data_IF_957181910141
#
_entry.id   IF_957181910141
#
_cell.length_a   1.000
_cell.length_b   1.000
_cell.length_c   1.000
_cell.angle_alpha   90.00
_cell.angle_beta   90.00
_cell.angle_gamma   90.00
#
_symmetry.space_group_name_H-M   'P 1'
#
loop_
_entity.id
_entity.type
_entity.pdbx_description
1 polymer ?
#
# COMPACT_ATOMS: atom_id res chain seq x y z
N UNK A 1 18.73 -13.31 -40.32
CA UNK A 1 19.11 -11.86 -40.01
C UNK A 1 19.75 -11.98 -38.79
N UNK A 2 18.44 -11.92 -37.53
CA UNK A 2 18.67 -11.69 -36.06
C UNK A 2 19.59 -13.12 -36.05
N UNK A 3 19.32 -14.27 -36.16
CA UNK A 3 20.28 -15.16 -35.48
C UNK A 3 21.88 -15.28 -35.89
N UNK A 4 22.30 -14.13 -36.73
CA UNK A 4 23.70 -13.69 -37.04
C UNK A 4 23.77 -13.00 -36.06
N UNK A 5 23.26 -11.99 -35.38
CA UNK A 5 23.63 -10.60 -34.31
C UNK A 5 24.54 -11.14 -33.32
N UNK A 6 25.20 -10.76 -32.58
CA UNK A 6 25.76 -10.98 -31.18
C UNK A 6 24.69 -10.21 -30.31
N UNK A 7 25.00 -11.49 -28.97
CA UNK A 7 23.74 -11.28 -28.23
C UNK A 7 24.44 -10.02 -27.27
N UNK A 8 25.26 -9.19 -27.62
CA UNK A 8 25.41 -7.91 -26.94
C UNK A 8 24.42 -6.70 -27.91
N UNK A 9 24.44 -6.87 -28.74
CA UNK A 9 23.49 -6.07 -30.01
C UNK A 9 22.42 -6.34 -29.78
N UNK A 10 21.79 -8.04 -29.75
CA UNK A 10 20.52 -7.72 -29.16
C UNK A 10 20.25 -7.80 -28.23
N UNK A 11 21.19 -7.39 -27.11
CA UNK A 11 20.58 -6.90 -26.13
C UNK A 11 20.44 -5.70 -25.66
N UNK A 12 21.20 -5.02 -26.59
CA UNK A 12 21.18 -3.66 -26.97
C UNK A 12 19.72 -2.99 -27.16
N UNK A 13 19.54 -3.99 -28.51
CA UNK A 13 17.87 -3.91 -29.22
C UNK A 13 16.87 -3.68 -28.49
N UNK A 14 16.95 -4.82 -27.51
CA UNK A 14 15.91 -5.03 -26.25
C UNK A 14 15.61 -3.64 -25.60
N UNK A 15 16.97 -3.65 -24.78
CA UNK A 15 16.37 -2.51 -24.39
C UNK A 15 15.84 -1.20 -24.39
N UNK A 16 15.72 -1.10 -25.85
CA UNK A 16 15.02 0.46 -26.83
C UNK A 16 13.52 0.03 -27.11
N UNK A 17 13.13 -1.44 -26.73
CA UNK A 17 12.10 -2.38 -26.87
C UNK A 17 10.82 -2.05 -25.72
N UNK A 18 9.55 -1.73 -26.17
CA UNK A 18 8.55 -1.97 -25.09
C UNK A 18 7.99 -3.52 -24.46
N UNK A 19 7.44 -3.28 -23.75
CA UNK A 19 7.19 -4.82 -23.33
C UNK A 19 6.40 -5.60 -24.26
N UNK A 20 5.06 -5.08 -24.70
CA UNK A 20 4.65 -6.09 -25.98
C UNK A 20 5.57 -6.29 -26.92
N UNK A 21 6.62 -5.70 -27.34
CA UNK A 21 7.64 -5.72 -28.72
C UNK A 21 8.76 -7.06 -28.09
N UNK A 22 8.90 -7.05 -26.34
CA UNK A 22 10.18 -8.18 -26.11
C UNK A 22 9.30 -9.44 -25.88
N UNK A 23 7.57 -9.04 -25.70
CA UNK A 23 7.01 -10.17 -25.60
C UNK A 23 7.22 -11.10 -26.92
N UNK A 24 6.56 -10.38 -27.94
CA UNK A 24 6.59 -10.84 -29.41
C UNK A 24 8.18 -11.42 -29.92
N UNK A 25 9.27 -10.44 -29.67
CA UNK A 25 10.26 -10.96 -29.90
C UNK A 25 10.62 -12.28 -29.15
N UNK A 26 10.36 -12.43 -27.99
CA UNK A 26 10.38 -13.77 -27.39
C UNK A 26 9.64 -14.98 -27.41
N UNK A 27 8.25 -14.76 -28.32
CA UNK A 27 7.48 -15.83 -28.65
C UNK A 27 8.28 -16.18 -30.17
N UNK A 28 9.04 -15.43 -30.79
CA UNK A 28 9.58 -15.55 -32.32
C UNK A 28 10.99 -16.25 -31.92
N UNK A 29 11.69 -15.87 -30.72
CA UNK A 29 13.04 -16.36 -30.88
C UNK A 29 12.97 -17.05 -29.09
N UNK A 30 12.27 -18.01 -28.75
CA UNK A 30 12.50 -19.07 -27.47
C UNK A 30 14.01 -19.26 -26.65
N UNK A 31 14.56 -19.28 -27.94
CA UNK A 31 16.32 -19.76 -27.27
C UNK A 31 16.94 -18.56 -26.88
N UNK A 32 16.42 -17.37 -26.90
CA UNK A 32 16.81 -16.17 -26.70
C UNK A 32 16.16 -15.45 -25.77
N UNK A 33 15.35 -15.96 -25.04
CA UNK A 33 14.51 -15.59 -23.62
C UNK A 33 15.70 -15.05 -22.82
N UNK A 34 16.29 -15.73 -22.26
CA UNK A 34 17.32 -15.04 -21.27
C UNK A 34 18.27 -13.50 -21.19
N UNK A 35 18.29 -13.56 -22.88
CA UNK A 35 18.73 -12.13 -23.07
C UNK A 35 18.06 -11.10 -23.39
N UNK A 36 16.77 -11.04 -24.24
CA UNK A 36 15.52 -10.31 -24.61
C UNK A 36 14.61 -9.89 -23.07
N UNK A 37 14.90 -11.19 -22.15
CA UNK A 37 14.43 -10.60 -20.76
C UNK A 37 15.22 -9.79 -19.94
N UNK A 38 16.79 -10.05 -20.40
CA UNK A 38 17.73 -9.50 -19.34
C UNK A 38 17.05 -7.91 -18.94
N UNK A 39 16.86 -6.98 -19.82
CA UNK A 39 16.75 -5.51 -19.85
C UNK A 39 15.39 -5.35 -18.61
N UNK A 40 14.80 -6.40 -18.82
CA UNK A 40 13.52 -5.89 -17.62
C UNK A 40 14.33 -5.66 -16.55
N UNK A 41 15.18 -6.73 -15.92
CA UNK A 41 15.39 -7.02 -14.19
C UNK A 41 16.13 -4.84 -13.72
N UNK A 42 16.29 -4.17 -14.26
CA UNK A 42 16.06 -2.85 -13.68
C UNK A 42 15.73 -1.97 -14.98
N UNK A 43 14.35 -2.05 -15.61
CA UNK A 43 14.14 -1.35 -15.90
C UNK A 43 12.37 -0.93 -15.60
N UNK A 44 11.46 -2.23 -15.15
CA UNK A 44 10.28 -1.99 -14.88
C UNK A 44 10.58 -2.24 -13.42
N UNK A 45 9.41 -0.69 -12.45
CA UNK A 45 9.72 -0.72 -11.58
C UNK A 45 8.94 -0.66 -10.89
N UNK A 46 7.29 -0.11 -11.56
CA UNK A 46 6.31 0.05 -10.96
C UNK A 46 4.84 -0.89 -11.89
N UNK A 47 4.35 -1.48 -11.01
CA UNK A 47 2.70 -2.65 -11.82
C UNK A 47 1.51 -1.36 -11.51
N UNK A 48 0.62 -0.89 -12.17
CA UNK A 48 -0.58 -0.74 -11.82
C UNK A 48 -1.45 -1.73 -12.48
N UNK A 49 -2.76 -1.63 -11.10
CA UNK A 49 -3.85 -3.03 -11.72
C UNK A 49 -5.08 -2.29 -11.44
N UNK A 50 -5.93 -1.88 -12.55
CA UNK A 50 -7.13 -1.44 -12.38
C UNK A 50 -7.93 -1.73 -12.47
N UNK A 51 -9.24 -2.75 -11.82
CA UNK A 51 -10.04 -3.33 -12.05
C UNK A 51 -11.57 -2.80 -12.28
N UNK A 52 -12.02 -2.94 -13.26
CA UNK A 52 -13.46 -1.83 -13.69
C UNK A 52 -14.63 -2.88 -14.28
N UNK A 53 -15.55 -2.77 -13.42
CA UNK A 53 -16.77 -3.90 -14.00
C UNK A 53 -16.33 -4.18 -15.25
N UNK A 54 -16.29 -3.53 -16.53
CA UNK A 54 -16.05 -4.04 -18.03
C UNK A 54 -14.36 -4.10 -18.41
N UNK A 55 -14.24 -3.71 -17.71
CA UNK A 55 -12.45 -3.59 -18.42
C UNK A 55 -11.54 -3.91 -17.15
N UNK A 56 -10.43 -4.48 -17.67
CA UNK A 56 -8.87 -4.86 -16.74
C UNK A 56 -7.75 -4.53 -17.34
N UNK A 57 -7.29 -3.52 -16.60
CA UNK A 57 -6.33 -3.16 -17.50
C UNK A 57 -5.35 -2.84 -16.84
N UNK A 58 -3.53 -3.38 -17.16
CA UNK A 58 -2.45 -3.28 -16.50
C UNK A 58 -1.59 -2.30 -17.11
N UNK A 59 -1.07 -1.50 -15.90
CA UNK A 59 0.11 -0.81 -16.80
C UNK A 59 1.42 -0.64 -16.03
N UNK A 60 2.18 -0.39 -16.41
CA UNK A 60 3.43 -0.68 -16.16
C UNK A 60 4.29 0.96 -16.18
N UNK A 61 5.48 1.38 -15.47
CA UNK A 61 6.41 2.80 -15.12
C UNK A 61 7.74 1.46 -15.28
N UNK A 62 8.56 2.40 -16.32
CA UNK A 62 10.14 1.99 -17.42
C UNK A 62 10.55 3.20 -16.14
N UNK A 63 11.81 2.92 -15.73
CA UNK A 63 13.13 3.66 -15.60
C UNK A 63 13.38 4.16 -16.83
N UNK A 64 13.30 5.51 -16.88
CA UNK A 64 14.04 6.03 -18.22
C UNK A 64 15.28 5.96 -17.97
N UNK A 65 15.92 5.64 -19.08
CA UNK A 65 17.90 5.23 -19.46
C UNK A 65 18.19 6.89 -18.91
N UNK A 66 18.76 7.27 -17.96
CA UNK A 66 19.62 8.60 -18.14
C UNK A 66 19.80 9.02 -19.57
N UNK A 67 18.94 10.19 -20.24
CA UNK A 67 19.23 10.46 -21.19
C UNK A 67 20.09 11.60 -20.85
N UNK A 68 21.39 12.08 -21.37
CA UNK A 68 22.19 12.81 -21.20
C UNK A 68 21.38 14.17 -21.17
N UNK A 69 21.05 14.69 -19.94
CA UNK A 69 20.63 15.80 -19.99
C UNK A 69 19.34 15.94 -18.36
N UNK A 70 20.41 16.53 -17.64
CA UNK A 70 19.25 16.77 -16.49
C UNK A 70 18.28 16.28 -15.42
N UNK A 71 17.99 14.89 -15.40
CA UNK A 71 17.71 14.02 -14.36
C UNK A 71 18.93 13.41 -13.87
N UNK A 72 19.52 13.73 -12.14
CA UNK A 72 20.11 12.24 -11.18
C UNK A 72 19.39 11.59 -11.43
N UNK A 73 20.26 10.46 -11.46
CA UNK A 73 20.04 9.11 -11.55
C UNK A 73 19.46 9.02 -9.62
N UNK A 74 17.67 8.96 -9.94
CA UNK A 74 17.41 8.57 -8.80
C UNK A 74 17.30 7.07 -8.51
N UNK A 75 17.86 6.17 -7.75
CA UNK A 75 17.90 4.81 -7.72
C UNK A 75 16.54 4.26 -7.37
N UNK A 76 16.20 3.37 -7.27
CA UNK A 76 15.04 3.03 -7.17
C UNK A 76 15.13 3.12 -5.66
N UNK A 77 15.90 2.80 -4.68
CA UNK A 77 16.36 3.08 -3.35
C UNK A 77 15.88 4.46 -2.86
N UNK A 78 16.40 5.54 -3.70
CA UNK A 78 15.76 7.05 -3.67
C UNK A 78 14.92 7.20 -3.72
N UNK A 79 14.05 6.77 -4.55
CA UNK A 79 12.72 7.46 -5.30
C UNK A 79 12.04 6.81 -4.51
N UNK A 80 11.86 5.55 -3.83
CA UNK A 80 11.65 4.94 -2.50
C UNK A 80 11.67 5.45 -0.81
N UNK A 81 12.63 5.82 -1.18
CA UNK A 81 13.07 6.75 0.07
C UNK A 81 12.24 8.05 0.34
N UNK A 82 12.32 8.81 -1.11
CA UNK A 82 11.65 9.95 -0.97
C UNK A 82 9.93 9.83 -0.77
N UNK A 83 9.33 8.78 -1.60
CA UNK A 83 8.04 8.37 -1.35
C UNK A 83 8.19 7.91 0.38
N UNK A 84 8.30 7.21 0.89
CA UNK A 84 8.56 6.72 2.11
C UNK A 84 8.52 8.10 2.98
N UNK A 85 9.76 9.31 2.85
CA UNK A 85 9.17 10.10 3.33
C UNK A 85 8.29 11.13 3.40
N UNK A 86 7.68 11.41 2.31
CA UNK A 86 6.60 11.81 1.65
C UNK A 86 5.44 11.52 2.58
N UNK A 87 5.37 10.40 2.60
CA UNK A 87 5.00 9.67 3.69
C UNK A 87 4.55 9.90 5.11
N UNK A 88 5.80 9.96 5.71
CA UNK A 88 6.46 10.38 6.88
C UNK A 88 6.29 12.03 6.93
N UNK A 89 6.11 12.50 5.93
CA UNK A 89 5.84 14.31 5.88
C UNK A 89 4.26 14.61 5.82
N UNK A 90 3.29 13.59 5.70
CA UNK A 90 2.06 14.05 5.87
C UNK A 90 1.91 14.57 6.81
N UNK A 91 1.42 15.71 6.68
CA UNK A 91 1.93 16.59 7.93
C UNK A 91 0.64 16.47 9.18
N UNK A 92 1.44 16.72 10.46
CA UNK A 92 0.87 16.66 11.66
C UNK A 92 -0.66 17.78 11.70
N UNK A 93 -0.35 18.46 10.99
CA UNK A 93 -1.42 19.54 10.87
C UNK A 93 -1.30 20.39 9.83
N UNK A 94 -2.36 21.48 9.09
CA UNK A 94 -2.40 22.28 8.67
C UNK A 94 -3.80 23.14 8.74
N UNK A 95 -4.30 23.44 9.46
CA UNK A 95 -5.27 24.49 9.53
C UNK A 95 -5.75 25.46 10.40
N UNK A 96 -4.17 26.52 10.47
CA UNK A 96 -4.54 27.57 11.21
C UNK A 96 -4.30 28.60 9.46
N UNK A 97 -5.61 28.50 9.16
CA UNK A 97 -6.01 30.22 8.42
C UNK A 97 -7.06 30.22 7.78
N UNK A 98 -8.46 30.64 8.05
CA UNK A 98 -9.59 30.69 7.66
C UNK A 98 -9.54 30.71 5.83
N UNK A 99 -11.41 31.36 5.21
CA UNK A 99 -12.55 30.39 5.71
C UNK A 99 -13.02 29.66 4.20
N UNK A 100 -13.26 28.71 4.31
CA UNK A 100 -14.02 28.00 2.90
C UNK A 100 -15.54 27.62 3.48
N UNK A 101 -16.50 28.84 3.28
CA UNK A 101 -17.73 28.31 3.10
C UNK A 101 -18.31 26.67 2.56
N UNK A 102 -18.79 26.35 3.07
CA UNK A 102 -19.71 24.88 3.04
C UNK A 102 -21.02 25.36 1.89
N UNK A 103 -20.95 24.74 0.78
CA UNK A 103 -22.33 24.34 0.62
C UNK A 103 -22.21 22.73 -0.81
N UNK A 104 -21.58 21.46 -0.40
CA UNK A 104 -23.14 20.87 0.52
C UNK A 104 -22.30 19.93 1.01
N UNK A 105 -22.91 19.28 2.74
CA UNK A 105 -22.43 18.05 3.00
C UNK A 105 -21.62 16.69 1.87
N UNK A 106 -20.42 16.38 2.83
CA UNK A 106 -20.75 15.63 4.05
C UNK A 106 -18.93 14.67 3.98
N UNK A 107 -18.26 14.65 4.99
CA UNK A 107 -17.15 14.35 5.59
C UNK A 107 -15.86 14.19 4.73
N UNK A 108 -15.13 14.87 5.19
CA UNK A 108 -13.38 14.38 5.03
C UNK A 108 -12.52 13.34 4.77
N UNK A 109 -13.45 12.75 4.03
CA UNK A 109 -12.00 12.01 2.95
C UNK A 109 -11.59 12.44 2.45
N UNK A 110 -9.89 11.86 2.56
CA UNK A 110 -8.89 11.66 2.24
C UNK A 110 -9.26 11.96 0.31
N UNK A 111 -9.97 12.89 -0.65
CA UNK A 111 -10.48 12.53 -1.29
C UNK A 111 -9.13 12.20 -2.74
N UNK A 112 -9.97 11.16 -3.54
CA UNK A 112 -9.40 10.67 -4.63
C UNK A 112 -8.59 11.59 -5.61
N UNK A 113 -8.24 12.69 -5.11
CA UNK A 113 -7.59 13.69 -6.10
C UNK A 113 -6.13 13.80 -5.50
N UNK A 114 -5.59 13.41 -3.95
CA UNK A 114 -4.22 14.14 -3.41
C UNK A 114 -4.16 12.99 -3.39
N UNK A 115 -4.30 11.22 -3.24
CA UNK A 115 -3.67 10.14 -3.47
C UNK A 115 -2.59 10.31 -5.42
N UNK A 116 -3.60 11.01 -6.30
CA UNK A 116 -3.26 11.48 -7.50
C UNK A 116 -2.32 12.08 -7.50
N UNK A 117 -2.00 12.94 -6.29
CA UNK A 117 -0.36 13.67 -6.27
C UNK A 117 0.78 12.67 -6.16
N UNK A 118 0.47 11.77 -5.26
CA UNK A 118 1.58 10.81 -5.08
C UNK A 118 1.54 9.81 -6.12
N UNK A 119 1.20 10.03 -7.12
CA UNK A 119 1.68 9.27 -8.79
C UNK A 119 2.68 10.35 -9.74
N UNK A 120 4.09 9.52 -9.10
CA UNK A 120 4.83 9.77 -9.47
C UNK A 120 4.81 9.95 -11.07
N UNK A 121 5.59 11.47 -11.26
CA UNK A 121 5.41 11.86 -12.58
C UNK A 121 6.10 11.13 -13.88
N UNK A 122 5.34 9.77 -14.04
CA UNK A 122 5.83 8.66 -14.99
C UNK A 122 5.07 8.70 -15.82
N UNK A 123 5.42 8.30 -17.38
CA UNK A 123 4.18 7.71 -18.24
C UNK A 123 4.35 6.22 -17.79
N UNK A 124 2.89 6.50 -17.62
CA UNK A 124 2.63 4.57 -17.41
C UNK A 124 1.94 4.08 -19.17
N UNK A 125 2.90 3.06 -19.27
CA UNK A 125 2.48 2.18 -20.27
C UNK A 125 1.62 0.91 -20.17
N UNK A 126 0.51 0.78 -21.02
CA UNK A 126 -0.54 0.08 -20.80
C UNK A 126 -0.08 -1.05 -21.53
N UNK A 127 -0.07 -2.53 -21.12
CA UNK A 127 0.60 -3.66 -21.28
C UNK A 127 -0.72 -4.37 -22.12
N UNK A 128 -1.37 -4.98 -23.26
CA UNK A 128 -1.91 -5.53 -23.97
C UNK A 128 -2.18 -6.92 -23.35
N UNK A 129 -3.62 -7.27 -22.78
CA UNK A 129 -3.71 -8.41 -22.48
C UNK A 129 -3.47 -9.64 -23.08
N UNK A 130 -3.23 -9.47 -24.14
CA UNK A 130 -2.54 -10.81 -25.14
C UNK A 130 -1.16 -10.96 -24.74
N UNK A 131 -0.26 -10.15 -23.68
CA UNK A 131 1.09 -10.11 -23.38
C UNK A 131 1.14 -10.60 -22.08
N UNK A 132 -0.18 -10.93 -21.25
CA UNK A 132 -0.33 -11.10 -19.83
C UNK A 132 0.76 -12.12 -19.15
N UNK A 133 0.38 -12.93 -19.83
CA UNK A 133 0.97 -14.43 -19.55
C UNK A 133 2.67 -14.82 -20.61
N UNK A 134 2.86 -14.02 -21.28
CA UNK A 134 4.47 -14.19 -22.19
C UNK A 134 5.31 -13.27 -21.28
N UNK A 135 4.73 -12.41 -20.42
CA UNK A 135 5.54 -11.18 -19.78
C UNK A 135 6.50 -12.08 -18.61
N UNK A 136 7.47 -12.22 -18.14
CA UNK A 136 8.45 -12.80 -17.00
C UNK A 136 8.54 -12.23 -15.64
N UNK A 137 7.02 -10.90 -14.92
CA UNK A 137 7.20 -10.89 -14.12
C UNK A 137 7.77 -11.31 -13.24
N UNK A 138 8.19 -12.34 -12.07
CA UNK A 138 9.08 -12.92 -11.66
C UNK A 138 10.35 -12.45 -11.94
N UNK A 139 10.91 -12.42 -12.77
CA UNK A 139 12.49 -11.94 -12.99
C UNK A 139 12.70 -10.45 -12.86
N UNK A 140 11.44 -9.48 -12.41
CA UNK A 140 11.95 -8.04 -12.33
C UNK A 140 11.75 -7.62 -11.08
N UNK A 141 12.46 -6.49 -11.31
CA UNK A 141 12.52 -6.06 -9.46
C UNK A 141 11.52 -4.74 -9.48
N UNK A 142 10.44 -5.34 -9.26
CA UNK A 142 9.16 -4.75 -9.10
C UNK A 142 9.30 -3.98 -7.24
N UNK A 143 9.06 -2.72 -7.33
CA UNK A 143 8.90 -1.83 -6.33
C UNK A 143 7.80 -1.41 -5.81
N UNK A 144 6.79 -1.28 -6.60
CA UNK A 144 5.35 -0.99 -6.40
C UNK A 144 4.33 -1.87 -7.03
N UNK A 145 3.23 -2.08 -6.30
CA UNK A 145 2.43 -2.59 -7.01
C UNK A 145 1.03 -1.69 -6.80
N UNK A 146 0.66 -1.09 -7.70
CA UNK A 146 -0.90 -0.62 -7.32
C UNK A 146 -2.16 -1.08 -7.66
N UNK A 147 -3.13 -1.12 -6.94
CA UNK A 147 -4.10 -2.11 -7.50
C UNK A 147 -5.52 -1.04 -6.82
N UNK A 148 -6.10 -0.82 -8.09
CA UNK A 148 -7.23 0.15 -7.76
C UNK A 148 -8.35 -0.42 -8.56
N UNK A 149 -9.56 -1.11 -7.36
CA UNK A 149 -11.13 -1.68 -7.61
C UNK A 149 -11.96 -0.19 -7.86
N UNK A 150 -12.70 -0.52 -9.12
CA UNK A 150 -13.81 0.43 -8.33
C UNK A 150 -15.34 -0.48 -8.98
N UNK A 151 -16.25 -0.05 -8.63
CA UNK A 151 -17.37 -0.40 -8.74
C UNK A 151 -18.04 -1.69 -8.28
N UNK A 152 -17.20 -1.98 -7.39
CA UNK A 152 -17.62 -3.74 -6.78
C UNK A 152 -16.91 -4.92 -7.28
N UNK A 153 -15.59 -4.19 -8.43
CA UNK A 153 -15.95 -5.32 -9.58
C UNK A 153 -14.69 -6.41 -9.50
N UNK A 154 -14.95 -7.55 -9.67
CA UNK A 154 -14.47 -8.75 -9.78
C UNK A 154 -13.02 -9.44 -10.15
N UNK A 155 -12.31 -9.63 -9.68
CA UNK A 155 -10.73 -9.95 -9.59
C UNK A 155 -10.24 -11.68 -10.46
N UNK A 156 -10.66 -11.52 -11.88
CA UNK A 156 -10.29 -12.65 -12.95
C UNK A 156 -9.41 -13.54 -12.49
N UNK A 157 -9.54 -15.09 -12.67
CA UNK A 157 -8.27 -15.55 -12.58
C UNK A 157 -7.20 -15.41 -12.93
N UNK A 158 -7.17 -14.90 -14.16
CA UNK A 158 -5.63 -14.53 -14.89
C UNK A 158 -5.34 -13.86 -14.36
N UNK A 159 -5.73 -12.07 -13.53
CA UNK A 159 -5.07 -11.64 -12.83
C UNK A 159 -4.44 -11.97 -11.47
N UNK A 160 -4.75 -13.04 -10.71
CA UNK A 160 -4.67 -13.81 -10.01
C UNK A 160 -3.83 -14.67 -10.31
N UNK A 161 -3.20 -15.02 -11.15
CA UNK A 161 -2.20 -15.69 -11.69
C UNK A 161 -1.09 -14.97 -12.17
N UNK A 162 -1.55 -13.92 -12.46
CA UNK A 162 -0.25 -13.04 -12.88
C UNK A 162 0.42 -12.17 -11.70
N UNK A 163 -0.62 -11.64 -10.50
CA UNK A 163 0.12 -11.13 -9.46
C UNK A 163 0.67 -12.30 -8.38
N UNK A 164 0.59 -14.03 -8.83
CA UNK A 164 1.20 -14.98 -8.43
C UNK A 164 2.62 -14.94 -8.57
N UNK A 165 2.78 -14.11 -9.61
CA UNK A 165 3.96 -14.26 -10.22
C UNK A 165 5.29 -13.02 -9.90
N UNK A 166 4.45 -11.62 -9.04
CA UNK A 166 4.69 -10.70 -8.55
C UNK A 166 5.31 -10.64 -7.30
N UNK A 167 6.50 -10.54 -6.91
CA UNK A 167 7.05 -10.30 -5.92
C UNK A 167 7.41 -8.74 -5.69
N UNK A 168 7.42 -7.50 -4.62
CA UNK A 168 7.29 -6.05 -4.40
C UNK A 168 7.77 -5.67 -3.17
N UNK A 169 8.01 -4.62 -3.53
CA UNK A 169 8.26 -3.83 -2.19
C UNK A 169 7.21 -2.88 -0.98
N UNK A 170 6.44 -2.55 -1.89
CA UNK A 170 5.49 -2.43 -1.51
C UNK A 170 3.94 -2.43 -2.31
N UNK A 171 2.94 -2.24 -1.56
CA UNK A 171 1.66 -2.66 -2.21
C UNK A 171 1.13 -2.09 -1.60
N UNK A 172 0.07 -1.04 -2.85
CA UNK A 172 -1.10 -0.33 -2.33
C UNK A 172 -2.41 -0.54 -3.41
N UNK A 173 -3.01 -1.13 -2.14
CA UNK A 173 -4.54 -1.46 -3.02
C UNK A 173 -5.85 -0.93 -2.06
N UNK A 174 -6.61 -0.39 -3.09
CA UNK A 174 -7.77 0.95 -3.16
C UNK A 174 -8.86 -0.37 -3.44
N UNK A 175 -9.58 -0.96 -2.45
CA UNK A 175 -10.66 -1.91 -2.95
C UNK A 175 -12.42 -1.60 -2.25
N UNK A 176 -12.94 -1.90 -2.86
CA UNK A 176 -14.44 -1.30 -2.90
C UNK A 176 -15.33 -3.22 -2.72
N UNK A 177 -14.70 -3.92 -2.22
CA UNK A 177 -15.22 -5.57 -1.76
C UNK A 177 -13.82 -6.07 -1.28
N UNK A 178 -13.49 -6.68 -0.45
CA UNK A 178 -13.21 -7.29 1.02
C UNK A 178 -12.52 -8.59 -0.04
N UNK A 179 -13.29 -9.05 -0.55
CA UNK A 179 -12.95 -10.61 -1.08
C UNK A 179 -12.18 -10.09 -2.14
N UNK A 180 -11.76 -8.94 -2.97
CA UNK A 180 -10.46 -8.92 -4.09
C UNK A 180 -9.78 -8.54 -3.04
N UNK A 181 -9.73 -7.59 -2.08
CA UNK A 181 -8.87 -7.83 -0.81
C UNK A 181 -7.64 -9.04 -0.20
N UNK A 182 -8.78 -9.78 -0.28
CA UNK A 182 -8.72 -11.39 0.45
C UNK A 182 -7.63 -12.06 -0.88
N UNK A 183 -8.37 -11.64 -2.12
CA UNK A 183 -7.57 -12.61 -3.83
C UNK A 183 -6.31 -11.36 -3.67
N UNK A 184 -5.92 -10.70 -3.73
CA UNK A 184 -4.69 -10.23 -4.19
C UNK A 184 -3.90 -9.88 -2.72
N UNK A 185 -4.53 -10.42 -1.83
CA UNK A 185 -2.99 -10.10 -0.39
C UNK A 185 -2.79 -11.81 -0.74
N UNK A 186 -3.59 -12.90 -1.39
CA UNK A 186 -3.30 -14.31 -1.39
C UNK A 186 -2.22 -14.80 -2.24
N UNK A 187 -2.11 -13.15 -3.73
CA UNK A 187 -1.57 -13.61 -4.55
C UNK A 187 -0.43 -13.42 -4.51
N UNK A 188 -0.21 -12.43 -4.09
CA UNK A 188 1.00 -11.30 -4.38
C UNK A 188 2.06 -11.53 -3.30
N UNK A 189 3.49 -11.83 -3.52
CA UNK A 189 4.54 -12.35 -2.60
C UNK A 189 5.09 -10.93 -2.31
N UNK A 190 5.47 -10.60 -0.74
CA UNK A 190 6.24 -9.11 -0.21
C UNK A 190 7.51 -9.71 -0.13
N UNK A 191 8.57 -8.78 -0.53
CA UNK A 191 9.97 -8.64 0.01
C UNK A 191 9.87 -8.21 1.60
N UNK A 192 10.56 -8.88 2.16
CA UNK A 192 11.34 -8.36 3.33
C UNK A 192 11.25 -6.97 3.40
N UNK A 193 10.96 -6.23 4.75
CA UNK A 193 10.85 -5.06 4.97
C UNK A 193 9.15 -4.12 4.24
N UNK A 194 8.54 -5.11 3.76
CA UNK A 194 7.53 -4.21 3.19
C UNK A 194 6.52 -3.58 3.43
N UNK A 195 6.63 -2.49 2.46
CA UNK A 195 5.25 -1.38 2.91
C UNK A 195 3.50 -2.10 2.57
N UNK A 196 2.42 -2.39 3.20
CA UNK A 196 1.45 -2.49 2.55
C UNK A 196 0.01 -1.23 3.21
N UNK A 197 -0.17 -0.94 1.77
CA UNK A 197 -0.97 0.14 1.90
C UNK A 197 -2.66 -0.91 1.86
N UNK A 198 -3.36 -0.53 2.86
CA UNK A 198 -4.77 -0.80 2.48
C UNK A 198 -5.99 -0.02 2.85
N UNK A 199 -6.73 0.52 1.67
CA UNK A 199 -7.80 1.75 1.58
C UNK A 199 -9.02 0.81 1.21
N UNK A 200 -10.11 0.65 1.95
CA UNK A 200 -11.41 0.30 1.81
C UNK A 200 -12.26 1.67 1.39
N UNK A 201 -12.53 1.64 -0.16
CA UNK A 201 -13.95 2.84 -0.04
C UNK A 201 -14.95 2.97 0.57
N UNK A 202 -15.26 3.96 1.04
CA UNK A 202 -16.52 3.66 2.02
C UNK A 202 -17.73 4.05 0.99
N UNK A 203 -18.20 2.81 0.47
CA UNK A 203 -19.36 2.32 -0.06
C UNK A 203 -19.96 1.48 1.16
N UNK A 204 -21.09 2.09 1.36
CA UNK A 204 -22.41 1.31 2.73
C UNK A 204 -22.54 0.12 2.00
N UNK A 205 -22.11 -0.47 1.25
CA UNK A 205 -22.89 -1.90 0.64
C UNK A 205 -21.81 -2.88 1.00
N UNK A 206 -20.05 -3.02 2.31
CA UNK A 206 -19.89 -3.85 2.45
C UNK A 206 -21.26 -4.91 3.69
N UNK A 207 -21.68 -5.72 3.31
CA UNK A 207 -22.21 -7.06 4.21
C UNK A 207 -21.59 -7.69 4.10
N UNK A 208 -20.23 -7.88 3.39
CA UNK A 208 -19.03 -8.34 3.78
C UNK A 208 -18.39 -8.52 5.02
N UNK A 209 -18.55 -9.59 6.09
CA UNK A 209 -18.34 -9.40 7.31
C UNK A 209 -17.14 -10.44 7.51
N UNK A 210 -16.39 -10.91 6.64
CA UNK A 210 -15.22 -12.08 6.61
C UNK A 210 -14.09 -10.90 6.77
N UNK A 211 -13.11 -11.42 7.46
CA UNK A 211 -11.48 -10.47 7.95
C UNK A 211 -11.00 -10.60 6.76
N UNK A 212 -10.07 -9.35 6.31
CA UNK A 212 -9.29 -9.42 5.31
C UNK A 212 -7.77 -10.24 5.61
N UNK A 213 -7.39 -10.03 6.41
CA UNK A 213 -5.78 -10.34 7.33
C UNK A 213 -5.16 -11.73 7.55
N UNK A 214 -6.59 -12.24 8.15
CA UNK A 214 -6.64 -13.75 8.43
C UNK A 214 -5.89 -14.70 7.80
N UNK A 215 -5.63 -14.64 5.98
CA UNK A 215 -4.86 -15.96 5.29
C UNK A 215 -4.63 -14.85 4.75
N UNK A 216 -3.90 -13.34 5.16
CA UNK A 216 -2.70 -12.56 4.14
C UNK A 216 -1.22 -13.17 4.66
N UNK A 217 -0.19 -13.19 4.00
CA UNK A 217 1.12 -13.34 4.35
C UNK A 217 1.57 -12.14 5.23
N UNK A 218 1.40 -11.61 6.27
CA UNK A 218 2.33 -10.73 6.52
C UNK A 218 3.59 -10.58 7.38
N UNK A 219 4.61 -12.20 7.27
CA UNK A 219 5.93 -12.05 7.67
C UNK A 219 7.29 -11.09 7.09
N UNK A 220 6.92 -10.89 6.28
CA UNK A 220 7.82 -9.88 5.36
C UNK A 220 7.78 -8.12 5.86
N UNK A 221 6.26 -7.89 6.33
CA UNK A 221 5.58 -6.34 6.63
C UNK A 221 6.06 -5.93 7.52
N UNK A 222 7.06 -4.91 7.10
CA UNK A 222 7.40 -4.06 8.46
C UNK A 222 6.52 -3.04 8.91
N UNK A 223 5.62 -2.18 7.82
CA UNK A 223 5.05 -1.36 7.80
C UNK A 223 3.46 -1.70 7.11
N UNK A 224 2.29 -1.13 7.83
CA UNK A 224 1.22 -1.48 6.99
C UNK A 224 0.28 -0.33 7.76
N UNK A 225 -0.75 0.04 6.38
CA UNK A 225 -1.59 1.23 6.45
C UNK A 225 -2.85 0.79 6.29
N UNK A 226 -3.99 0.72 7.40
CA UNK A 226 -5.45 0.38 7.09
C UNK A 226 -5.85 1.16 7.30
N UNK A 227 -6.72 2.02 5.86
CA UNK A 227 -8.09 2.99 6.06
C UNK A 227 -9.30 2.51 5.96
N UNK A 228 -10.38 1.87 6.82
CA UNK A 228 -11.35 1.84 6.51
C UNK A 228 -12.16 1.00 7.49
N UNK A 229 -13.11 0.38 7.57
CA UNK A 229 -13.77 -0.41 8.51
C UNK A 229 -13.67 -1.30 9.27
N UNK A 230 -12.61 -1.50 9.81
CA UNK A 230 -11.83 -2.78 10.85
C UNK A 230 -12.77 -3.55 11.22
N UNK A 231 -13.06 -5.13 11.06
CA UNK A 231 -13.22 -5.75 11.99
C UNK A 231 -12.22 -6.08 12.80
N UNK A 232 -13.11 -6.89 14.21
CA UNK A 232 -12.14 -7.15 15.27
C UNK A 232 -11.07 -8.30 14.92
N UNK A 233 -11.36 -9.21 14.48
CA UNK A 233 -10.46 -9.95 13.78
C UNK A 233 -9.35 -9.53 13.24
N UNK A 234 -9.87 -8.31 12.44
CA UNK A 234 -8.51 -8.38 11.15
C UNK A 234 -7.55 -7.04 12.41
N UNK A 235 -8.17 -6.01 13.43
CA UNK A 235 -7.33 -5.57 14.33
C UNK A 235 -6.91 -6.43 15.62
N UNK A 236 -7.67 -7.78 15.82
CA UNK A 236 -6.62 -7.90 16.74
C UNK A 236 -5.54 -9.34 16.01
N UNK A 237 -5.38 -9.58 14.88
CA UNK A 237 -4.25 -10.09 14.25
C UNK A 237 -3.11 -8.47 14.16
N UNK A 238 -3.52 -7.71 13.46
CA UNK A 238 -2.73 -6.57 13.28
C UNK A 238 -2.01 -6.16 15.05
N UNK A 239 -2.32 -5.79 15.74
CA UNK A 239 -2.22 -5.63 16.74
C UNK A 239 -1.26 -6.88 17.90
N UNK A 240 -1.79 -7.73 17.42
CA UNK A 240 -0.29 -8.98 18.06
C UNK A 240 0.43 -9.42 16.75
N UNK A 241 0.53 -8.60 15.76
CA UNK A 241 1.72 -9.02 14.72
C UNK A 241 2.57 -8.49 14.90
N UNK A 242 3.94 -9.21 14.45
CA UNK A 242 5.38 -8.22 14.91
C UNK A 242 5.62 -7.28 13.79
N UNK A 243 4.72 -6.61 13.29
CA UNK A 243 4.50 -5.68 12.01
C UNK A 243 5.05 -4.19 12.93
N UNK A 244 6.57 -3.51 12.54
CA UNK A 244 7.06 -3.00 13.58
C UNK A 244 6.51 -1.47 13.95
N UNK A 245 5.69 -1.24 12.61
CA UNK A 245 4.78 -0.02 12.15
C UNK A 245 3.67 0.10 11.71
N UNK A 246 2.38 0.37 12.46
CA UNK A 246 1.27 0.38 12.27
C UNK A 246 0.49 1.59 12.26
N UNK A 247 -0.41 1.92 11.42
CA UNK A 247 -1.58 2.97 10.97
C UNK A 247 -2.48 2.68 10.51
N UNK A 248 -3.61 2.75 11.38
CA UNK A 248 -4.97 2.25 11.32
C UNK A 248 -5.83 3.43 11.11
N UNK A 249 -6.74 3.35 10.05
CA UNK A 249 -7.88 4.82 10.16
C UNK A 249 -9.16 4.74 9.81
N UNK A 250 -10.30 4.45 11.10
CA UNK A 250 -11.75 3.72 10.81
C UNK A 250 -12.63 5.11 11.00
N UNK A 251 -13.36 4.68 10.15
CA UNK A 251 -15.05 5.64 10.18
C UNK A 251 -15.28 5.38 11.40
N UNK A 252 -15.34 4.60 12.20
CA UNK A 252 -16.31 4.55 13.44
C UNK A 252 -15.49 3.11 13.91
N UNK A 253 -15.05 2.85 15.02
CA UNK A 253 -14.47 1.72 15.74
C UNK A 253 -16.03 1.65 16.66
N UNK A 254 -15.60 -0.21 16.41
CA UNK A 254 -16.86 -0.99 16.95
C UNK A 254 -16.47 -1.41 18.28
N UNK A 255 -17.48 -1.25 19.53
CA UNK A 255 -17.15 -1.53 20.48
C UNK A 255 -16.45 -2.97 20.71
N UNK A 256 -16.39 -3.69 20.28
CA UNK A 256 -15.33 -5.05 20.14
C UNK A 256 -14.02 -4.43 20.26
N UNK A 257 -13.70 -3.61 19.43
CA UNK A 257 -12.79 -3.43 18.22
C UNK A 257 -12.25 -2.51 19.84
N UNK A 258 -12.73 -1.52 20.14
CA UNK A 258 -11.85 -0.86 21.57
C UNK A 258 -11.46 -1.55 22.63
N UNK A 259 -11.92 -2.53 22.82
CA UNK A 259 -11.70 -2.99 24.10
C UNK A 259 -10.50 -3.98 24.12
N UNK A 260 -10.54 -4.34 22.26
CA UNK A 260 -9.10 -4.75 21.73
C UNK A 260 -7.77 -3.79 21.89
N UNK A 261 -8.23 -2.70 21.48
CA UNK A 261 -7.21 -1.04 21.73
C UNK A 261 -6.39 -0.85 22.81
N UNK A 262 -7.72 -1.09 24.00
CA UNK A 262 -7.09 -1.00 25.59
C UNK A 262 -6.34 -2.15 25.92
N UNK A 263 -6.60 -3.03 25.85
CA UNK A 263 -5.55 -4.57 25.88
C UNK A 263 -4.52 -4.32 25.06
N UNK A 264 -4.13 -3.84 24.12
CA UNK A 264 -3.08 -3.94 23.11
C UNK A 264 -2.24 -2.10 23.73
N UNK A 265 -2.98 -1.01 24.40
CA UNK A 265 -2.51 -0.13 24.92
C UNK A 265 -1.33 -0.36 26.03
N UNK A 266 -2.60 -1.21 27.18
CA UNK A 266 -1.83 -1.71 28.43
C UNK A 266 -0.27 -2.61 28.11
N UNK A 267 -0.18 -3.59 26.93
CA UNK A 267 0.58 -4.31 27.00
C UNK A 267 1.77 -3.83 26.24
N UNK A 268 1.17 -2.85 24.93
CA UNK A 268 2.53 -1.75 24.69
C UNK A 268 3.16 -1.43 25.74
N UNK A 269 2.49 -0.31 27.12
CA UNK A 269 2.74 0.18 27.71
C UNK A 269 3.76 -0.87 28.53
N UNK A 270 3.49 -2.26 28.87
CA UNK A 270 3.96 -3.51 29.34
C UNK A 270 5.24 -3.84 28.93
N UNK A 271 5.61 -3.30 27.81
CA UNK A 271 6.86 -3.83 26.53
C UNK A 271 6.44 -5.03 26.47
N UNK A 272 4.98 -5.47 26.20
CA UNK A 272 5.08 -6.80 25.98
C UNK A 272 4.63 -7.24 24.39
N UNK A 273 4.48 -5.98 23.30
CA UNK A 273 4.83 -6.26 21.84
C UNK A 273 5.89 -5.36 21.48
N UNK A 274 6.11 -6.42 19.85
CA UNK A 274 7.48 -5.95 18.83
C UNK A 274 7.11 -4.76 18.76
N UNK A 275 5.60 -3.82 18.34
CA UNK A 275 5.84 -2.98 17.63
C UNK A 275 6.42 -1.69 17.99
N UNK A 276 6.91 -1.22 17.69
CA UNK A 276 7.78 0.41 17.73
C UNK A 276 6.92 1.51 17.79
N UNK A 277 6.26 1.49 16.81
CA UNK A 277 5.21 2.18 16.78
C UNK A 277 3.55 2.22 16.13
N UNK A 278 2.77 2.46 16.50
CA UNK A 278 1.16 2.45 16.03
C UNK A 278 0.42 3.65 16.31
N UNK A 279 -0.63 4.09 15.41
CA UNK A 279 -1.38 5.07 15.01
C UNK A 279 -2.68 4.18 15.15
N UNK A 280 -3.46 4.86 15.72
CA UNK A 280 -5.16 4.74 15.86
C UNK A 280 -5.95 5.84 15.08
N UNK A 281 -6.73 5.77 14.22
CA UNK A 281 -7.79 7.02 14.25
C UNK A 281 -8.78 6.33 14.59
N UNK A 282 -10.34 7.33 14.90
CA UNK A 282 -11.44 6.54 14.63
C UNK A 282 -12.09 8.24 14.04
N UNK A 283 -13.20 8.87 13.58
CA UNK A 283 -13.70 9.80 13.54
C UNK A 283 -15.13 9.37 14.08
N UNK A 284 -15.76 8.71 14.95
CA UNK A 284 -16.52 8.53 15.70
C UNK A 284 -16.62 7.77 17.36
N UNK A 285 -17.08 8.01 18.36
CA UNK A 285 -17.37 7.38 19.49
C UNK A 285 -16.31 6.24 20.16
N UNK A 286 -14.78 6.82 19.74
CA UNK A 286 -13.92 6.10 20.81
C UNK A 286 -13.34 6.65 22.17
N UNK A 287 -13.67 8.09 21.60
CA UNK A 287 -12.91 9.03 23.07
C UNK A 287 -13.59 8.83 24.36
N UNK A 288 -14.91 8.94 24.05
CA UNK A 288 -15.92 8.38 25.47
C UNK A 288 -15.63 7.10 26.32
N UNK A 289 -15.41 6.23 25.15
CA UNK A 289 -15.10 4.91 25.97
C UNK A 289 -13.34 4.55 26.53
N UNK A 290 -12.54 5.32 25.68
CA UNK A 290 -10.51 5.20 25.95
C UNK A 290 -10.61 5.79 27.29
N UNK A 291 -11.36 7.32 27.07
CA UNK A 291 -11.34 8.46 28.05
C UNK A 291 -11.77 8.08 29.44
N UNK A 292 -12.78 7.55 29.45
CA UNK A 292 -13.79 7.41 30.66
C UNK A 292 -13.42 6.23 31.75
N UNK A 293 -12.54 4.89 30.99
CA UNK A 293 -11.76 3.96 32.19
C UNK A 293 -10.32 4.00 32.19
N UNK A 294 -9.63 4.84 31.06
CA UNK A 294 -8.05 5.15 31.49
C UNK A 294 -7.94 5.67 32.76
N UNK A 295 -9.14 6.49 33.59
CA UNK A 295 -8.29 6.78 34.36
C UNK A 295 -8.46 8.55 34.58
N UNK A 296 -7.59 9.02 34.02
CA UNK A 296 -7.05 10.18 34.20
C UNK A 296 -7.81 10.73 32.90
N UNK A 297 -7.67 12.27 32.71
CA UNK A 297 -7.66 13.02 31.61
C UNK A 297 -6.48 13.63 31.27
N UNK A 298 -4.94 12.94 31.50
CA UNK A 298 -3.67 12.99 30.93
C UNK A 298 -3.80 12.42 29.43
N UNK A 299 -3.54 13.56 28.44
CA UNK A 299 -3.33 12.54 27.25
C UNK A 299 -2.18 12.44 26.97
N UNK A 300 -1.53 11.53 27.80
CA UNK A 300 -0.11 10.75 27.78
C UNK A 300 0.03 10.12 28.56
N UNK A 301 0.02 8.92 28.13
CA UNK A 301 0.50 7.75 29.03
C UNK A 301 1.48 7.30 28.70
N UNK A 302 2.52 7.04 29.99
CA UNK A 302 3.87 6.75 29.88
C UNK A 302 4.61 5.35 30.63
N UNK A 303 5.20 4.59 30.11
CA UNK A 303 5.71 3.84 31.08
C UNK A 303 7.17 3.53 30.63
N UNK A 304 8.25 4.09 30.89
CA UNK A 304 9.63 4.11 30.63
C UNK A 304 9.77 4.39 29.53
N UNK A 305 10.56 3.91 28.46
CA UNK A 305 10.63 4.65 26.63
C UNK A 305 9.25 4.62 26.62
N UNK A 306 8.21 3.75 26.57
CA UNK A 306 7.01 3.96 25.95
C UNK A 306 6.11 4.69 26.44
N UNK A 307 5.45 5.28 24.85
CA UNK A 307 4.52 6.71 25.61
C UNK A 307 3.37 6.25 24.46
N UNK A 308 2.07 6.97 24.72
CA UNK A 308 0.74 6.85 24.50
C UNK A 308 0.30 7.99 24.80
N UNK A 309 0.18 8.54 23.19
CA UNK A 309 -0.47 10.17 23.37
C UNK A 309 -1.97 9.98 22.88
N UNK A 310 -2.53 10.56 23.19
CA UNK A 310 -4.50 10.87 22.90
C UNK A 310 -5.30 12.25 22.86
N UNK A 311 -5.29 12.49 21.77
CA UNK A 311 -5.83 13.51 21.06
C UNK A 311 -7.02 13.14 20.54
N UNK A 312 -7.68 13.80 21.62
CA UNK A 312 -9.29 14.75 21.25
C UNK A 312 -9.09 15.52 19.88
N UNK A 313 -10.16 14.96 18.90
CA UNK A 313 -10.26 15.98 17.46
C UNK A 313 -11.52 16.77 17.98
N UNK A 314 -11.67 17.86 17.41
CA UNK A 314 -13.39 18.59 17.61
C UNK A 314 -14.33 17.56 16.55
N UNK A 315 -15.44 17.78 16.61
CA UNK A 315 -16.16 17.20 15.24
C UNK A 315 -16.10 16.33 14.05
N UNK A 316 -15.18 17.36 13.71
CA UNK A 316 -14.34 17.03 12.45
C UNK A 316 -13.17 16.71 12.07
N UNK A 317 -12.93 16.50 13.16
CA UNK A 317 -10.99 15.78 13.46
C UNK A 317 -11.20 14.41 14.26
N UNK A 318 -10.60 13.54 13.77
CA UNK A 318 -10.40 12.00 13.83
C UNK A 318 -10.11 11.70 15.27
N UNK A 319 -10.49 11.24 16.22
CA UNK A 319 -9.71 11.10 17.44
C UNK A 319 -8.25 10.68 16.70
N UNK A 320 -7.18 10.22 17.70
CA UNK A 320 -6.05 9.49 17.27
C UNK A 320 -5.47 8.94 18.42
N UNK A 321 -5.16 8.09 18.75
CA UNK A 321 -4.04 7.73 19.81
C UNK A 321 -2.82 7.11 18.46
N UNK A 322 -1.69 8.09 19.39
CA UNK A 322 -0.50 7.80 18.65
C UNK A 322 0.37 7.08 20.09
N UNK A 323 1.12 5.99 19.63
CA UNK A 323 1.71 4.88 20.25
C UNK A 323 3.24 4.65 20.15
N UNK A 324 4.51 5.23 20.84
CA UNK A 324 5.48 5.66 20.29
C UNK A 324 6.22 4.81 21.03
N UNK A 325 7.91 4.12 21.02
CA UNK A 325 8.74 4.03 21.55
C UNK A 325 9.82 5.20 21.45
N UNK A 326 10.04 5.73 22.51
CA UNK A 326 11.07 7.04 22.82
C UNK A 326 12.69 6.31 22.92
N UNK A 327 13.43 6.23 21.91
CA UNK A 327 14.66 6.07 21.51
C UNK A 327 15.49 6.76 22.30
N UNK A 328 15.11 7.96 22.79
CA UNK A 328 16.06 8.39 23.76
C UNK A 328 16.20 8.27 24.91
N UNK A 329 17.84 7.64 24.68
CA UNK A 329 18.45 7.26 25.64
C UNK A 329 19.99 7.61 25.64
#
# INVERSE_FOLDING_TARGET
MLEQLNHDIIYIICSYMDLASLANLAAVYPQWSDIIWRPLKTRIWALDVIIHPQNLTLRYQSLSKPGKGLYKSVTIEDEFETNLRHCKRLPTAPWQREPFRLKDTTAIGITHSESKNFSVNGHWEELPKAFWTAVPFHLMKIALVDVEQSRSSELTSGIVALLSTVKTKQLDLNFETRGVARKVLQAISLDPGSTVILCEHWFPFANDKEPILQHANLANVKHLWFGGDMLPDDLSLLLNSDISSLFLISSGLQKSCVTIVKEYVKRFLDGKVAQKSCRIGSYKGVEDYLLERLGNREKTLTNGPRKVHLHSGDIEEPFNCYIDFDVSL
#
